data_IF_331864337224
#
_entry.id   IF_331864337224
#
_cell.length_a   1.000
_cell.length_b   1.000
_cell.length_c   1.000
_cell.angle_alpha   90.00
_cell.angle_beta   90.00
_cell.angle_gamma   90.00
#
_symmetry.space_group_name_H-M   'P 1'
#
loop_
_entity.id
_entity.type
_entity.pdbx_description
1 polymer ?
#
# COMPACT_ATOMS: atom_id res chain seq x y z
N UNK A 1 -14.13 -7.90 42.23
CA UNK A 1 -14.93 -8.34 41.72
C UNK A 1 -14.31 -7.29 40.15
N UNK A 2 -14.01 -7.70 39.55
CA UNK A 2 -13.51 -6.33 38.42
C UNK A 2 -15.12 -6.66 37.78
N UNK A 3 -15.17 -5.23 37.20
CA UNK A 3 -16.89 -4.58 36.27
C UNK A 3 -16.93 -5.79 35.27
N UNK A 4 -17.42 -6.26 34.80
CA UNK A 4 -17.45 -6.97 33.53
C UNK A 4 -18.03 -6.30 32.75
N UNK A 5 -17.19 -4.99 32.22
CA UNK A 5 -17.56 -4.16 30.71
C UNK A 5 -16.94 -4.75 29.50
N UNK A 6 -16.31 -6.11 29.04
CA UNK A 6 -16.24 -6.14 28.05
C UNK A 6 -15.66 -5.09 27.08
N UNK A 7 -14.96 -4.69 26.04
CA UNK A 7 -14.56 -3.60 25.13
C UNK A 7 -15.79 -4.15 24.12
N UNK A 8 -16.49 -3.23 23.52
CA UNK A 8 -17.59 -3.16 22.47
C UNK A 8 -16.88 -3.79 21.18
N UNK A 9 -16.93 -5.18 21.06
CA UNK A 9 -16.50 -5.29 19.58
C UNK A 9 -17.59 -5.12 18.25
N UNK A 10 -16.87 -4.42 17.63
CA UNK A 10 -17.32 -3.97 16.41
C UNK A 10 -18.11 -5.16 15.46
N UNK A 11 -19.47 -5.16 15.33
CA UNK A 11 -20.13 -5.94 14.31
C UNK A 11 -19.30 -6.11 13.05
N UNK A 12 -19.88 -7.31 12.62
CA UNK A 12 -19.28 -7.87 10.71
C UNK A 12 -19.87 -6.69 10.18
N UNK A 13 -21.19 -6.78 10.21
CA UNK A 13 -21.84 -5.88 9.45
C UNK A 13 -22.05 -4.35 9.95
N UNK A 14 -21.20 -3.93 10.38
CA UNK A 14 -20.23 -2.58 10.74
C UNK A 14 -19.03 -2.54 10.16
N UNK A 15 -18.34 -3.15 10.56
CA UNK A 15 -17.13 -2.80 9.75
C UNK A 15 -17.36 -3.21 8.30
N UNK A 16 -17.88 -3.90 7.50
CA UNK A 16 -18.33 -3.97 6.38
C UNK A 16 -18.89 -2.54 6.15
N UNK A 17 -19.63 -1.90 6.71
CA UNK A 17 -20.22 -0.92 5.97
C UNK A 17 -19.14 0.46 5.76
N UNK A 18 -18.58 0.25 7.25
CA UNK A 18 -17.45 1.63 7.51
C UNK A 18 -16.06 1.17 6.62
N UNK A 19 -15.72 -0.18 6.32
CA UNK A 19 -14.03 -0.31 6.02
C UNK A 19 -13.58 0.24 4.20
N UNK A 20 -14.34 1.65 4.20
CA UNK A 20 -13.98 1.79 2.39
C UNK A 20 -12.36 2.60 2.53
N UNK A 21 -11.75 3.00 4.00
CA UNK A 21 -10.53 3.59 3.69
C UNK A 21 -9.92 2.98 4.89
N UNK A 22 -8.43 3.28 4.57
CA UNK A 22 -8.00 1.61 6.28
C UNK A 22 -6.26 3.51 5.86
N UNK A 23 -6.05 3.50 6.85
CA UNK A 23 -4.84 3.76 6.84
C UNK A 23 -3.61 2.73 7.50
N UNK A 24 -2.44 3.28 6.69
CA UNK A 24 -1.66 1.92 7.06
C UNK A 24 -0.94 2.95 8.38
N UNK A 25 -0.88 1.75 9.51
CA UNK A 25 0.21 2.36 10.55
C UNK A 25 1.46 1.89 11.22
N UNK A 26 2.43 2.59 11.05
CA UNK A 26 3.72 2.29 10.96
C UNK A 26 4.90 2.91 12.16
N UNK A 27 5.52 2.26 13.34
CA UNK A 27 6.12 2.30 14.51
C UNK A 27 7.29 2.87 14.27
N UNK A 28 8.01 4.08 14.39
CA UNK A 28 9.29 4.33 14.40
C UNK A 28 9.58 4.59 15.72
N UNK A 29 11.14 4.11 15.84
CA UNK A 29 11.98 4.76 16.84
C UNK A 29 13.20 5.46 16.86
N UNK A 30 13.55 6.13 17.38
CA UNK A 30 14.59 7.20 17.23
C UNK A 30 15.53 7.03 18.61
N UNK A 31 16.68 6.37 18.76
CA UNK A 31 17.66 5.94 19.71
C UNK A 31 18.58 7.30 19.53
N UNK A 32 18.72 8.11 21.06
CA UNK A 32 18.70 9.02 21.39
C UNK A 32 20.01 9.13 22.60
N UNK A 33 21.42 9.58 22.26
CA UNK A 33 22.52 9.89 23.40
C UNK A 33 23.02 11.27 22.96
N UNK A 34 23.77 10.97 24.97
CA UNK A 34 24.83 12.51 24.59
C UNK A 34 25.64 12.13 23.75
N UNK A 35 26.09 13.48 22.87
CA UNK A 35 27.26 13.14 21.91
C UNK A 35 28.52 14.95 22.65
N UNK A 36 29.44 14.82 21.75
CA UNK A 36 30.57 16.20 21.98
C UNK A 36 29.99 17.44 21.51
N UNK A 37 28.75 17.43 20.76
CA UNK A 37 28.19 18.73 19.99
C UNK A 37 26.64 19.05 20.47
N UNK A 38 26.46 18.33 21.50
CA UNK A 38 24.98 18.02 22.04
C UNK A 38 24.25 16.49 22.01
N UNK A 39 23.31 16.54 21.63
CA UNK A 39 22.15 15.21 21.49
C UNK A 39 22.74 14.57 20.33
N UNK A 40 22.76 13.15 19.90
CA UNK A 40 23.05 12.14 18.71
C UNK A 40 21.46 11.57 18.77
N UNK A 41 21.57 11.33 17.40
CA UNK A 41 20.46 10.40 16.90
C UNK A 41 21.34 8.85 16.41
N UNK A 42 21.09 7.64 16.68
CA UNK A 42 21.38 6.65 16.14
C UNK A 42 20.33 6.24 14.68
N UNK A 43 21.04 6.40 13.39
CA UNK A 43 20.34 5.92 11.83
C UNK A 43 21.01 4.69 11.74
N UNK A 44 20.01 3.94 10.63
CA UNK A 44 20.43 3.04 9.83
C UNK A 44 19.76 3.81 8.52
N UNK A 45 21.13 3.05 7.73
CA UNK A 45 21.22 3.03 6.01
C UNK A 45 19.99 2.32 5.55
N UNK A 46 19.21 2.67 4.50
CA UNK A 46 18.62 1.60 4.05
C UNK A 46 19.24 0.84 2.77
N UNK A 47 19.08 -0.61 3.08
CA UNK A 47 19.69 -1.39 2.03
C UNK A 47 18.49 -2.03 1.12
N UNK A 48 18.35 -2.74 0.23
CA UNK A 48 18.14 -3.90 -0.92
C UNK A 48 16.74 -4.17 -0.30
N UNK A 49 15.57 -2.62 0.04
CA UNK A 49 13.98 -2.56 -0.21
C UNK A 49 13.88 -2.44 -0.85
N UNK A 50 14.18 -1.70 -1.82
CA UNK A 50 13.40 -0.89 -3.21
C UNK A 50 13.22 0.21 -3.27
N UNK A 51 13.13 0.69 -1.89
CA UNK A 51 12.76 1.96 -1.35
C UNK A 51 13.12 2.96 -0.40
N UNK A 52 14.08 4.22 -0.83
CA UNK A 52 14.95 5.11 -0.42
C UNK A 52 16.61 3.81 0.34
N UNK A 53 16.92 3.37 -0.67
CA UNK A 53 18.00 2.76 -1.21
C UNK A 53 19.36 3.44 -0.73
N UNK A 54 19.72 3.50 0.19
CA UNK A 54 21.19 4.60 0.62
C UNK A 54 20.66 5.32 1.26
N UNK A 55 19.37 5.62 1.39
CA UNK A 55 19.40 7.08 2.97
C UNK A 55 19.41 6.30 4.12
N UNK A 56 19.50 7.22 4.95
CA UNK A 56 19.39 7.68 6.32
C UNK A 56 17.56 7.27 6.80
N UNK A 57 17.49 6.43 7.80
CA UNK A 57 16.05 6.92 8.82
C UNK A 57 16.32 5.85 10.11
N UNK A 58 14.94 6.02 10.77
CA UNK A 58 14.85 5.58 11.83
C UNK A 58 15.85 4.69 12.54
N UNK A 59 16.62 4.72 13.51
CA UNK A 59 16.95 3.53 14.44
C UNK A 59 16.38 1.94 14.14
N UNK A 60 15.43 2.24 14.56
CA UNK A 60 14.08 0.89 14.11
C UNK A 60 13.09 1.21 13.50
N UNK A 61 12.07 1.27 12.13
CA UNK A 61 10.85 0.78 12.13
C UNK A 61 10.36 0.00 11.40
N UNK A 62 8.84 -0.39 11.65
CA UNK A 62 8.47 -1.44 11.04
C UNK A 62 6.27 -0.91 11.34
N UNK A 63 6.01 -1.88 9.87
CA UNK A 63 4.29 -1.95 10.42
C UNK A 63 3.88 -2.55 11.39
N UNK A 64 2.66 -2.13 11.83
CA UNK A 64 1.88 -2.72 12.76
C UNK A 64 0.96 -4.27 12.75
N UNK A 65 1.15 -5.09 13.04
CA UNK A 65 0.53 -6.50 12.58
C UNK A 65 -0.98 -6.50 13.09
N UNK A 66 -1.56 -7.41 12.45
CA UNK A 66 -3.04 -7.03 13.12
C UNK A 66 -3.03 -7.65 14.09
N UNK A 67 -4.00 -7.26 15.64
CA UNK A 67 -3.88 -7.57 16.67
C UNK A 67 -2.84 -7.33 17.30
N UNK A 68 -1.76 -6.56 17.20
CA UNK A 68 -0.72 -5.83 17.81
C UNK A 68 -0.77 -4.46 18.05
N UNK A 69 -0.79 -3.41 19.35
CA UNK A 69 -0.31 -2.62 19.54
C UNK A 69 0.59 -1.68 18.75
N UNK A 70 0.61 -0.52 18.58
CA UNK A 70 1.73 0.74 18.27
C UNK A 70 3.18 0.19 18.76
N UNK A 71 2.71 0.19 20.47
CA UNK A 71 3.88 0.59 21.41
C UNK A 71 5.02 -1.15 20.90
N UNK A 72 3.61 -1.76 20.97
CA UNK A 72 4.53 -3.72 21.07
C UNK A 72 4.86 -3.47 19.78
N UNK A 73 4.92 -3.15 18.27
CA UNK A 73 5.28 -3.58 17.34
C UNK A 73 6.53 -2.68 16.98
N UNK A 74 6.71 -1.68 17.90
CA UNK A 74 7.97 -0.26 17.78
C UNK A 74 8.62 -1.13 18.49
N UNK A 75 8.10 -1.63 19.83
CA UNK A 75 9.44 -2.64 20.88
C UNK A 75 10.11 -3.56 20.18
N UNK A 76 9.25 -5.00 18.90
CA UNK A 76 9.14 -5.99 18.74
C UNK A 76 10.41 -5.23 17.31
N UNK A 77 10.25 -4.45 16.55
CA UNK A 77 11.04 -3.76 15.58
C UNK A 77 12.29 -3.74 16.12
N UNK A 78 12.08 -2.68 16.96
CA UNK A 78 13.74 -1.82 17.54
C UNK A 78 14.42 -3.76 18.38
N UNK A 79 14.04 -5.03 18.62
CA UNK A 79 14.75 -6.10 19.26
C UNK A 79 15.00 -6.71 17.81
N UNK A 80 14.51 -6.89 16.40
CA UNK A 80 14.73 -7.64 15.09
C UNK A 80 15.36 -6.86 14.43
N UNK A 81 15.39 -5.57 14.07
CA UNK A 81 16.20 -4.86 13.36
C UNK A 81 17.55 -4.36 14.75
N UNK A 82 17.79 -4.17 15.10
CA UNK A 82 18.98 -3.32 16.14
C UNK A 82 19.63 -3.99 16.92
N UNK A 83 18.72 -5.38 17.73
CA UNK A 83 19.13 -5.97 18.69
C UNK A 83 18.81 -4.88 20.25
N UNK A 84 18.37 -4.38 19.64
CA UNK A 84 18.25 -3.57 21.58
C UNK A 84 16.58 -4.00 22.32
N UNK A 85 16.86 -3.74 23.86
CA UNK A 85 15.60 -4.58 23.93
C UNK A 85 15.22 -3.12 25.24
N UNK A 86 14.11 -2.31 24.50
CA UNK A 86 13.34 -0.98 25.24
C UNK A 86 12.43 -1.34 26.20
N UNK A 87 12.41 -0.46 27.70
CA UNK A 87 11.18 -0.97 28.12
C UNK A 87 10.44 0.13 27.44
N UNK A 88 8.84 -0.77 27.97
CA UNK A 88 7.31 0.18 27.92
C UNK A 88 7.63 1.31 28.18
N UNK A 89 8.28 2.29 29.13
CA UNK A 89 8.14 3.09 29.80
C UNK A 89 9.01 4.38 29.13
N UNK A 90 10.29 3.77 28.62
CA UNK A 90 11.17 4.28 28.05
C UNK A 90 10.77 4.49 26.95
N UNK A 91 10.04 4.33 26.30
CA UNK A 91 9.64 4.37 24.85
C UNK A 91 8.90 5.48 24.71
N UNK A 92 9.29 6.68 24.36
CA UNK A 92 8.61 8.21 24.78
C UNK A 92 7.85 8.66 23.21
N UNK A 93 6.83 9.07 23.42
CA UNK A 93 5.92 9.38 22.03
C UNK A 93 6.57 11.05 21.73
N UNK A 94 7.04 11.25 20.37
CA UNK A 94 7.36 12.49 19.53
C UNK A 94 5.96 13.33 18.89
N UNK A 95 5.71 12.70 17.94
CA UNK A 95 4.58 13.26 17.35
C UNK A 95 4.11 11.52 16.71
N UNK A 96 2.36 11.71 16.75
CA UNK A 96 1.93 10.89 15.54
C UNK A 96 1.67 11.31 13.87
N UNK A 97 2.09 11.16 12.91
CA UNK A 97 2.16 11.83 11.68
C UNK A 97 1.03 11.20 10.40
N UNK A 98 0.14 12.05 10.22
CA UNK A 98 -0.38 11.80 8.95
C UNK A 98 0.43 11.99 7.91
N UNK A 99 0.63 11.07 7.28
CA UNK A 99 1.37 11.30 5.65
C UNK A 99 0.86 10.64 4.24
N UNK A 100 1.05 11.34 3.54
CA UNK A 100 1.08 10.76 2.02
C UNK A 100 2.43 11.06 1.02
N UNK A 101 2.36 10.32 0.39
CA UNK A 101 3.50 10.20 -0.68
C UNK A 101 3.50 11.05 -2.28
N UNK A 102 4.02 11.46 -2.81
CA UNK A 102 3.89 12.35 -4.15
C UNK A 102 3.23 11.32 -5.38
N UNK A 103 2.78 10.06 -4.74
CA UNK A 103 2.00 9.32 -5.90
C UNK A 103 0.23 9.66 -5.29
N UNK A 104 -0.44 10.78 -6.26
CA UNK A 104 -1.72 10.88 -5.83
C UNK A 104 -3.10 9.71 -5.45
N UNK A 105 -2.41 8.34 -5.87
CA UNK A 105 -2.85 7.19 -5.32
C UNK A 105 -3.99 7.08 -3.81
N UNK A 106 -5.20 6.69 -3.91
CA UNK A 106 -5.74 6.75 -2.20
C UNK A 106 -5.67 5.82 -1.48
N UNK A 107 -4.52 4.83 -1.37
CA UNK A 107 -4.34 4.14 -0.77
C UNK A 107 -2.90 4.30 -0.08
N UNK A 108 -2.19 6.19 -0.26
CA UNK A 108 -0.51 6.13 0.40
C UNK A 108 -0.82 7.29 1.27
N UNK A 109 -2.13 6.89 2.34
CA UNK A 109 -1.99 7.75 3.67
C UNK A 109 -1.38 7.00 4.08
N UNK A 110 -0.81 6.97 5.34
CA UNK A 110 -0.19 6.34 6.19
C UNK A 110 -0.24 7.28 7.91
N UNK A 111 -0.34 6.54 9.10
CA UNK A 111 -0.22 7.00 9.97
C UNK A 111 1.13 6.66 10.74
N UNK A 112 2.36 7.51 10.86
CA UNK A 112 3.31 6.97 11.46
C UNK A 112 3.17 7.37 12.78
N UNK A 113 3.54 6.53 13.85
CA UNK A 113 3.91 6.96 15.53
C UNK A 113 5.72 7.04 15.71
N UNK A 114 5.99 8.24 15.87
CA UNK A 114 7.07 8.40 16.42
C UNK A 114 7.78 8.15 17.34
N UNK A 115 8.72 7.51 17.99
CA UNK A 115 8.80 7.98 19.45
C UNK A 115 10.56 8.05 19.95
N UNK A 116 10.55 8.75 20.71
CA UNK A 116 12.20 8.60 21.06
C UNK A 116 12.85 8.02 22.25
N UNK A 117 13.55 7.38 22.15
CA UNK A 117 14.02 6.53 23.27
C UNK A 117 15.68 7.01 23.56
N UNK A 118 15.39 6.98 24.74
CA UNK A 118 17.33 7.23 25.76
C UNK A 118 17.45 6.53 26.82
N UNK A 119 16.53 5.25 26.82
CA UNK A 119 17.59 4.35 27.54
C UNK A 119 17.25 2.64 27.11
N UNK A 120 17.80 1.78 26.80
CA UNK A 120 17.89 0.65 26.09
C UNK A 120 18.81 -0.54 27.39
N UNK A 121 18.46 -1.57 26.79
CA UNK A 121 19.56 -2.79 27.11
C UNK A 121 19.89 -3.21 25.78
N UNK A 122 21.39 -3.63 25.65
CA UNK A 122 21.98 -4.20 24.23
C UNK A 122 22.60 -3.62 23.76
N UNK A 123 23.44 -3.39 22.86
CA UNK A 123 24.73 -2.66 22.30
C UNK A 123 23.86 -2.64 20.65
N UNK A 124 23.04 -1.44 20.30
CA UNK A 124 22.75 -1.40 18.74
C UNK A 124 23.64 -2.17 17.42
N UNK A 125 23.04 -3.12 16.91
CA UNK A 125 24.28 -3.80 15.33
C UNK A 125 23.04 -4.38 14.32
N UNK A 126 22.90 -4.11 13.59
CA UNK A 126 21.94 -4.71 12.46
C UNK A 126 22.33 -6.20 12.58
N UNK A 127 21.03 -6.50 12.54
CA UNK A 127 20.73 -7.63 12.47
C UNK A 127 19.80 -8.39 11.24
N UNK A 128 19.32 -7.48 10.36
CA UNK A 128 18.83 -7.63 9.05
C UNK A 128 19.59 -7.63 8.14
N UNK A 129 19.23 -7.82 6.82
CA UNK A 129 19.78 -7.46 5.40
C UNK A 129 19.40 -6.27 4.64
N UNK A 130 18.14 -5.27 5.53
CA UNK A 130 17.25 -4.06 5.19
C UNK A 130 18.27 -3.01 5.09
N UNK A 131 19.21 -3.38 5.94
CA UNK A 131 20.27 -2.25 5.97
C UNK A 131 21.49 -2.85 5.69
N UNK A 132 22.45 -1.28 5.35
CA UNK A 132 23.59 -1.84 5.16
C UNK A 132 24.66 -0.87 6.12
N UNK A 133 24.14 -0.03 6.97
CA UNK A 133 25.02 0.92 7.95
C UNK A 133 24.19 1.14 9.21
N UNK A 134 24.91 1.27 10.62
CA UNK A 134 24.11 2.13 11.34
C UNK A 134 24.93 2.99 12.11
N UNK A 135 24.83 3.74 12.42
CA UNK A 135 25.77 5.52 12.58
C UNK A 135 24.56 6.33 13.59
N UNK A 136 25.82 6.88 14.57
CA UNK A 136 25.50 7.95 15.44
C UNK A 136 26.00 9.19 14.57
N UNK A 137 24.49 10.13 14.50
CA UNK A 137 25.01 11.71 13.58
C UNK A 137 24.66 12.57 14.59
N UNK A 138 25.19 13.33 14.95
CA UNK A 138 24.37 15.16 15.99
C UNK A 138 23.65 15.64 15.21
N UNK A 139 22.68 15.59 16.36
CA UNK A 139 21.23 15.95 15.85
C UNK A 139 20.96 17.63 15.15
N UNK A 140 22.42 17.97 15.14
CA UNK A 140 22.50 19.42 14.57
C UNK A 140 23.38 18.91 13.25
N UNK A 141 23.39 18.08 12.66
CA UNK A 141 24.42 17.73 11.72
C UNK A 141 23.98 16.38 11.09
N UNK A 142 22.83 16.66 10.04
CA UNK A 142 22.41 15.16 10.06
C UNK A 142 22.58 14.94 8.57
N UNK A 143 22.85 13.47 7.75
CA UNK A 143 23.60 13.25 6.69
C UNK A 143 22.41 14.11 5.32
N UNK A 144 22.84 14.58 4.19
CA UNK A 144 21.56 14.96 3.29
C UNK A 144 20.75 14.01 3.09
N UNK A 145 21.16 12.69 2.86
CA UNK A 145 19.87 11.74 2.44
C UNK A 145 19.28 11.31 3.56
N UNK A 146 18.63 11.62 4.37
CA UNK A 146 17.63 11.28 5.33
C UNK A 146 16.14 11.17 5.12
N UNK A 147 15.46 9.91 4.69
CA UNK A 147 14.22 10.16 4.38
C UNK A 147 13.69 11.52 4.89
N UNK A 148 12.38 11.82 4.20
CA UNK A 148 12.11 13.29 4.18
C UNK A 148 11.36 13.52 5.11
N UNK A 149 10.30 12.84 5.24
CA UNK A 149 9.35 12.75 6.75
C UNK A 149 9.93 12.45 7.91
N UNK A 150 10.73 11.67 7.94
CA UNK A 150 11.68 11.36 9.30
C UNK A 150 12.91 12.46 9.80
N UNK A 151 13.52 13.43 8.41
CA UNK A 151 13.95 14.57 8.72
C UNK A 151 13.11 15.65 8.97
N UNK A 152 11.87 15.43 8.49
CA UNK A 152 10.90 16.35 9.39
C UNK A 152 10.63 16.57 10.86
N UNK A 153 10.81 15.35 11.14
CA UNK A 153 10.86 14.72 12.68
C UNK A 153 11.69 15.13 13.09
N UNK A 154 12.92 14.83 12.99
CA UNK A 154 14.45 14.92 13.24
C UNK A 154 14.60 16.47 13.91
N UNK A 155 14.31 17.16 12.30
CA UNK A 155 14.66 18.97 12.56
C UNK A 155 13.62 19.56 13.86
N UNK A 156 12.14 19.05 13.76
CA UNK A 156 11.67 19.98 14.52
C UNK A 156 11.85 19.47 16.23
N UNK A 157 12.40 18.62 16.43
CA UNK A 157 12.77 17.83 17.43
C UNK A 157 13.82 18.53 17.82
N UNK A 158 14.96 18.87 16.99
CA UNK A 158 15.80 19.60 17.29
C UNK A 158 15.82 20.89 17.60
N UNK A 159 15.13 21.52 16.81
CA UNK A 159 14.16 22.80 17.13
C UNK A 159 12.92 22.78 18.47
N UNK A 160 12.89 22.00 18.79
CA UNK A 160 12.29 21.92 20.00
C UNK A 160 10.62 22.42 19.82
N UNK A 161 9.96 21.88 18.41
CA UNK A 161 8.87 22.58 18.31
C UNK A 161 8.48 21.63 17.00
N UNK A 162 8.23 20.67 17.84
CA UNK A 162 7.23 19.22 16.74
C UNK A 162 6.02 19.27 17.77
N UNK A 163 4.68 19.36 17.26
CA UNK A 163 3.65 19.51 17.61
C UNK A 163 3.51 17.66 18.10
N UNK A 164 2.37 17.47 18.84
CA UNK A 164 1.85 16.42 18.88
C UNK A 164 1.37 14.98 18.02
N UNK A 165 0.39 16.24 16.72
CA UNK A 165 0.31 15.24 15.57
C UNK A 165 0.59 16.33 14.42
N UNK A 166 1.53 15.63 13.64
CA UNK A 166 1.59 16.36 12.21
C UNK A 166 0.95 16.02 11.17
N UNK A 167 1.24 16.73 9.70
CA UNK A 167 0.43 16.49 8.40
C UNK A 167 2.43 16.24 7.79
N UNK A 168 2.03 15.56 6.73
CA UNK A 168 3.40 15.39 5.92
C UNK A 168 3.08 14.52 4.34
N UNK A 169 2.94 15.72 3.45
CA UNK A 169 2.84 15.51 1.80
C UNK A 169 1.62 15.96 1.20
N UNK A 170 0.70 16.62 2.53
CA UNK A 170 -0.16 17.23 1.82
C UNK A 170 -0.26 18.80 1.60
N UNK A 171 -0.83 19.10 0.31
CA UNK A 171 -0.75 20.30 -0.36
C UNK A 171 -1.69 21.38 0.56
N UNK A 172 -1.18 22.11 0.94
CA UNK A 172 -2.31 23.54 1.39
C UNK A 172 -3.05 23.69 0.39
N UNK A 173 -4.47 23.56 0.86
CA UNK A 173 -5.91 24.05 -0.45
C UNK A 173 -5.76 22.10 -1.05
N UNK A 174 -5.78 21.58 -1.01
CA UNK A 174 -6.44 20.07 -1.45
C UNK A 174 -7.99 19.66 -0.54
N UNK A 175 -9.10 20.20 -0.96
CA UNK A 175 -9.81 19.36 -0.58
C UNK A 175 -11.08 19.96 0.11
N UNK A 176 -10.75 20.43 1.36
CA UNK A 176 -11.72 20.61 2.74
C UNK A 176 -11.83 21.80 3.07
N UNK A 177 -10.96 22.67 2.78
CA UNK A 177 -10.70 24.54 3.87
C UNK A 177 -11.64 25.34 3.44
N UNK A 178 -12.60 24.57 2.12
CA UNK A 178 -13.89 26.14 1.82
C UNK A 178 -14.95 25.64 2.35
N UNK A 179 -15.12 25.05 3.54
CA UNK A 179 -16.56 24.89 4.13
C UNK A 179 -16.55 24.51 5.30
N UNK A 180 -16.05 26.01 5.92
CA UNK A 180 -16.65 26.23 7.56
C UNK A 180 -17.22 27.46 7.19
N UNK A 181 -18.53 27.92 6.96
CA UNK A 181 -19.32 28.42 7.62
C UNK A 181 -20.36 27.82 8.12
N UNK A 182 -21.13 28.38 9.77
CA UNK A 182 -21.96 27.55 10.18
C UNK A 182 -23.45 27.58 9.79
N UNK A 183 -23.79 26.16 9.99
CA UNK A 183 -25.05 25.65 9.62
C UNK A 183 -25.83 25.49 11.20
N UNK A 184 -26.55 26.38 11.48
CA UNK A 184 -28.04 25.80 12.76
C UNK A 184 -28.36 25.07 12.15
N UNK A 185 -29.32 24.43 12.72
CA UNK A 185 -30.02 23.09 12.91
C UNK A 185 -30.34 22.62 11.30
N UNK A 186 -29.81 21.15 12.21
CA UNK A 186 -30.02 20.11 10.64
C UNK A 186 -31.38 19.15 10.98
N UNK A 187 -32.01 19.05 9.68
CA UNK A 187 -33.19 18.21 9.58
C UNK A 187 -32.52 16.63 9.48
N UNK A 188 -33.69 16.00 9.79
CA UNK A 188 -32.51 14.36 9.76
C UNK A 188 -32.31 13.74 8.11
N UNK A 189 -31.43 12.82 8.56
CA UNK A 189 -30.71 12.23 7.14
C UNK A 189 -32.04 11.23 6.10
N UNK A 190 -31.52 11.59 4.43
CA UNK A 190 -32.82 11.21 3.88
C UNK A 190 -31.93 9.76 3.26
N UNK A 191 -33.53 8.39 3.34
CA UNK A 191 -32.55 7.00 3.00
C UNK A 191 -32.26 6.69 1.74
N UNK A 192 -31.55 5.43 2.10
CA UNK A 192 -31.05 4.46 1.40
C UNK A 192 -31.99 3.78 0.31
N UNK A 193 -31.91 4.16 -1.06
CA UNK A 193 -32.68 2.87 -2.03
C UNK A 193 -32.32 4.20 -3.67
N UNK A 194 -31.73 3.21 -4.55
CA UNK A 194 -31.48 3.24 -6.13
C UNK A 194 -30.35 3.62 -6.61
N UNK A 195 -30.21 3.08 -7.94
CA UNK A 195 -28.78 2.73 -8.41
C UNK A 195 -28.02 3.25 -8.97
N UNK A 196 -26.66 3.49 -8.79
CA UNK A 196 -25.83 4.26 -9.60
C UNK A 196 -25.78 3.36 -11.16
N UNK A 197 -26.62 4.03 -11.85
CA UNK A 197 -26.27 3.92 -13.55
C UNK A 197 -25.66 5.67 -13.42
N UNK A 198 -24.20 5.40 -13.69
CA UNK A 198 -23.82 6.84 -14.29
C UNK A 198 -22.47 6.50 -14.85
N UNK A 199 -22.32 6.00 -16.25
CA UNK A 199 -21.33 5.81 -16.70
C UNK A 199 -20.59 6.89 -16.73
N UNK A 200 -18.77 5.67 -16.60
CA UNK A 200 -17.52 6.54 -16.53
C UNK A 200 -17.39 7.48 -18.27
N UNK A 201 -18.01 8.61 -17.81
CA UNK A 201 -17.97 9.21 -18.95
C UNK A 201 -15.92 9.22 -19.68
N UNK A 202 -16.54 8.49 -21.09
CA UNK A 202 -14.96 8.92 -21.78
C UNK A 202 -14.12 8.03 -22.46
N UNK A 203 -13.93 6.21 -21.35
CA UNK A 203 -13.31 5.03 -21.89
C UNK A 203 -14.38 4.42 -22.33
N UNK A 204 -14.12 3.50 -23.59
CA UNK A 204 -14.45 2.90 -24.37
C UNK A 204 -13.67 1.18 -24.13
N UNK A 205 -14.78 0.15 -23.76
CA UNK A 205 -14.31 -1.20 -23.19
C UNK A 205 -14.92 -2.29 -24.33
N UNK A 206 -13.96 -3.12 -24.43
CA UNK A 206 -14.00 -4.54 -25.60
C UNK A 206 -13.01 -5.25 -25.65
N UNK A 207 -13.01 -6.30 -26.04
CA UNK A 207 -12.44 -7.00 -26.33
C UNK A 207 -10.94 -6.84 -27.16
N UNK A 208 -9.80 -7.04 -26.61
CA UNK A 208 -8.76 -6.83 -28.00
C UNK A 208 -8.94 -7.56 -29.17
N UNK A 209 -8.28 -7.07 -30.31
CA UNK A 209 -7.79 -7.51 -31.71
C UNK A 209 -6.31 -7.90 -32.19
N UNK A 210 -6.26 -8.39 -32.81
CA UNK A 210 -4.64 -8.68 -33.16
C UNK A 210 -3.99 -7.66 -33.77
N UNK A 211 -4.26 -6.10 -33.83
CA UNK A 211 -4.01 -5.27 -34.25
C UNK A 211 -3.44 -4.64 -32.66
N UNK A 212 -3.78 -5.17 -31.71
CA UNK A 212 -3.59 -4.37 -30.83
C UNK A 212 -2.20 -5.18 -29.79
N UNK A 213 -1.51 -6.25 -30.18
CA UNK A 213 -0.61 -7.16 -29.82
C UNK A 213 0.80 -6.25 -29.32
N UNK A 214 0.87 -5.43 -30.57
CA UNK A 214 2.00 -4.83 -29.88
C UNK A 214 2.06 -3.24 -29.25
N UNK A 215 0.15 -3.14 -29.04
CA UNK A 215 0.24 -2.10 -28.10
C UNK A 215 -0.11 -2.71 -26.50
N UNK A 216 -0.23 -4.05 -26.43
CA UNK A 216 -0.53 -4.91 -25.42
C UNK A 216 0.66 -4.78 -24.92
N UNK A 217 1.62 -5.56 -25.50
CA UNK A 217 3.20 -6.10 -25.38
C UNK A 217 4.11 -4.83 -24.53
N UNK A 218 4.05 -3.47 -25.50
CA UNK A 218 4.20 -2.07 -24.90
C UNK A 218 3.52 -1.62 -23.71
N UNK A 219 2.32 -1.36 -23.52
CA UNK A 219 1.50 -1.25 -22.35
C UNK A 219 1.98 -2.30 -20.98
N UNK A 220 2.22 -3.23 -21.08
CA UNK A 220 2.49 -4.18 -20.40
C UNK A 220 3.83 -4.25 -19.68
N UNK A 221 4.80 -3.87 -20.06
CA UNK A 221 5.87 -3.32 -20.15
C UNK A 221 5.87 -1.81 -19.09
N UNK A 222 5.12 -0.90 -19.03
CA UNK A 222 5.15 0.02 -18.62
C UNK A 222 3.91 0.46 -17.26
N UNK A 223 2.68 -0.79 -17.99
CA UNK A 223 1.81 -0.82 -16.56
C UNK A 223 1.54 -2.15 -15.82
N UNK A 224 2.05 -3.12 -16.19
CA UNK A 224 2.61 -4.26 -15.82
C UNK A 224 3.62 -4.34 -14.85
N UNK A 225 3.37 -4.86 -13.74
CA UNK A 225 4.45 -5.64 -13.02
C UNK A 225 5.02 -6.25 -13.71
N UNK A 226 6.24 -6.81 -14.27
CA UNK A 226 7.27 -7.91 -14.94
C UNK A 226 8.11 -8.52 -14.05
N UNK A 227 8.62 -7.63 -13.15
CA UNK A 227 9.43 -8.46 -12.11
C UNK A 227 9.25 -9.90 -11.95
N UNK A 228 10.38 -10.88 -12.21
CA UNK A 228 9.99 -12.30 -12.19
C UNK A 228 9.48 -13.08 -12.56
N UNK A 229 8.45 -12.63 -13.88
CA UNK A 229 7.23 -13.55 -14.66
C UNK A 229 7.92 -13.80 -15.93
N UNK A 230 7.78 -14.72 -16.70
CA UNK A 230 8.06 -15.27 -17.86
C UNK A 230 7.48 -14.22 -18.85
N UNK A 231 8.64 -13.81 -19.62
CA UNK A 231 8.39 -12.58 -21.19
C UNK A 231 6.97 -13.04 -21.64
N UNK A 232 6.13 -11.98 -21.70
CA UNK A 232 4.93 -12.08 -22.50
C UNK A 232 5.57 -11.95 -23.98
N UNK A 233 5.34 -13.04 -24.95
CA UNK A 233 5.75 -12.55 -26.32
C UNK A 233 4.75 -12.09 -27.34
N UNK A 234 4.67 -11.32 -28.14
CA UNK A 234 3.64 -11.12 -29.09
C UNK A 234 2.71 -12.33 -29.98
N UNK A 235 3.47 -13.59 -29.94
CA UNK A 235 3.25 -14.77 -30.72
C UNK A 235 2.38 -15.33 -29.50
N UNK A 236 2.54 -15.17 -28.23
CA UNK A 236 1.99 -16.03 -26.99
C UNK A 236 0.35 -14.87 -26.83
N UNK A 237 0.43 -13.79 -27.24
CA UNK A 237 -1.19 -13.17 -27.21
C UNK A 237 -1.43 -13.20 -28.41
N UNK A 238 -1.02 -13.18 -29.48
CA UNK A 238 -1.94 -13.80 -30.68
C UNK A 238 -2.36 -15.21 -30.67
N UNK A 239 -1.75 -15.99 -30.43
CA UNK A 239 -2.02 -17.57 -30.40
C UNK A 239 -3.41 -17.09 -28.72
N UNK A 240 -3.35 -16.60 -27.73
CA UNK A 240 -4.27 -16.14 -27.21
C UNK A 240 -5.68 -15.46 -27.95
N UNK A 241 -5.53 -14.56 -28.53
CA UNK A 241 -6.55 -14.12 -29.50
C UNK A 241 -7.16 -14.86 -30.57
N UNK A 242 -6.31 -15.70 -30.94
CA UNK A 242 -6.78 -16.75 -32.24
C UNK A 242 -7.77 -17.48 -31.39
N UNK A 243 -7.49 -18.16 -30.21
CA UNK A 243 -8.00 -19.26 -29.39
C UNK A 243 -9.23 -18.51 -29.20
N UNK A 244 -8.92 -17.52 -28.53
CA UNK A 244 -10.11 -16.86 -27.93
C UNK A 244 -10.35 -15.12 -27.22
N UNK A 245 -10.72 -14.22 -28.31
CA UNK A 245 -10.15 -12.68 -28.55
C UNK A 245 -11.36 -11.91 -27.80
N UNK A 246 -12.47 -12.61 -26.94
CA UNK A 246 -13.24 -12.48 -25.70
C UNK A 246 -12.76 -12.61 -24.46
N UNK A 247 -11.30 -13.28 -24.40
CA UNK A 247 -10.95 -13.48 -23.33
C UNK A 247 -9.94 -12.48 -22.90
N UNK A 248 -9.88 -11.74 -23.39
CA UNK A 248 -8.68 -10.62 -23.70
C UNK A 248 -9.69 -9.36 -23.78
N UNK A 249 -10.03 -8.66 -22.18
CA UNK A 249 -10.77 -7.82 -22.05
C UNK A 249 -10.18 -5.92 -22.08
N UNK A 250 -10.52 -5.11 -22.80
CA UNK A 250 -9.22 -3.85 -23.15
C UNK A 250 -10.15 -2.57 -22.41
N UNK A 251 -9.58 -1.68 -21.92
CA UNK A 251 -9.91 -0.24 -22.11
C UNK A 251 -9.77 0.95 -22.67
N UNK A 252 -10.23 1.88 -23.25
CA UNK A 252 -9.49 2.50 -24.25
C UNK A 252 -9.94 4.04 -23.75
N UNK A 253 -8.76 4.95 -24.18
CA UNK A 253 -9.22 6.25 -23.77
C UNK A 253 -8.57 7.04 -25.18
N UNK A 254 -9.58 7.29 -25.65
CA UNK A 254 -9.29 8.11 -27.48
C UNK A 254 -8.35 7.22 -28.15
N UNK A 255 -8.70 5.82 -28.19
CA UNK A 255 -8.76 4.94 -28.55
C UNK A 255 -7.29 3.92 -28.40
N UNK A 256 -6.22 4.73 -27.36
CA UNK A 256 -4.94 4.05 -26.26
C UNK A 256 -5.83 3.28 -25.48
N UNK A 257 -4.80 2.10 -25.30
CA UNK A 257 -5.01 0.75 -24.42
C UNK A 257 -4.48 1.87 -23.02
N UNK A 258 -5.21 1.92 -22.24
CA UNK A 258 -4.98 2.02 -20.79
C UNK A 258 -5.75 1.04 -19.58
N UNK A 259 -6.07 0.06 -19.98
CA UNK A 259 -6.30 -1.19 -18.88
C UNK A 259 -6.46 -2.51 -19.90
N UNK A 260 -6.09 -3.63 -18.53
CA UNK A 260 -6.47 -4.36 -19.87
C UNK A 260 -6.80 -5.53 -18.36
N UNK A 261 -7.63 -6.91 -18.59
CA UNK A 261 -7.50 -8.05 -18.07
C UNK A 261 -7.38 -9.39 -19.21
N UNK A 262 -6.96 -10.51 -19.01
CA UNK A 262 -7.44 -11.73 -19.48
C UNK A 262 -8.33 -12.55 -18.50
N UNK A 263 -9.45 -12.99 -18.93
CA UNK A 263 -10.10 -13.79 -18.14
C UNK A 263 -10.43 -15.28 -19.02
N UNK A 264 -9.62 -16.31 -18.97
CA UNK A 264 -8.90 -17.27 -19.35
C UNK A 264 -10.42 -17.96 -18.84
N UNK A 265 -10.74 -19.07 -19.85
CA UNK A 265 -11.87 -20.37 -19.19
C UNK A 265 -11.16 -21.70 -19.94
N UNK A 266 -11.00 -22.47 -19.29
CA UNK A 266 -10.01 -23.71 -20.13
C UNK A 266 -11.43 -24.88 -20.21
N UNK A 267 -12.28 -24.45 -20.15
CA UNK A 267 -13.53 -25.69 -19.69
C UNK A 267 -13.94 -26.05 -18.62
N UNK A 268 -13.08 -25.99 -17.59
CA UNK A 268 -13.31 -26.45 -16.24
C UNK A 268 -12.91 -25.20 -15.36
N UNK A 269 -11.95 -24.65 -15.24
CA UNK A 269 -11.31 -23.34 -14.68
C UNK A 269 -11.13 -22.42 -15.12
N UNK A 270 -11.63 -20.58 -14.20
CA UNK A 270 -11.44 -19.81 -14.89
C UNK A 270 -10.26 -18.73 -14.19
N UNK A 271 -9.44 -18.45 -15.08
CA UNK A 271 -8.17 -17.90 -14.54
C UNK A 271 -8.07 -16.58 -15.50
N UNK A 272 -7.94 -15.19 -14.26
CA UNK A 272 -7.46 -14.31 -14.31
C UNK A 272 -5.91 -13.70 -14.64
N UNK A 273 -5.33 -13.38 -15.09
CA UNK A 273 -4.59 -12.77 -16.02
C UNK A 273 -4.25 -11.08 -16.37
N UNK A 274 -3.11 -11.12 -16.26
CA UNK A 274 -2.75 -9.74 -16.54
C UNK A 274 -3.71 -8.20 -16.52
N UNK A 275 -3.83 -8.13 -15.02
CA UNK A 275 -5.29 -7.18 -14.89
C UNK A 275 -4.08 -5.82 -14.56
N UNK A 276 -4.22 -5.38 -15.22
CA UNK A 276 -3.45 -3.73 -15.18
C UNK A 276 -4.37 -2.58 -15.64
N UNK A 277 -3.78 -1.33 -15.24
CA UNK A 277 -4.45 0.01 -15.25
C UNK A 277 -3.42 0.85 -15.99
N UNK A 278 -3.58 1.68 -16.60
CA UNK A 278 -2.13 2.87 -16.72
C UNK A 278 -2.07 3.80 -15.18
N UNK A 279 -1.27 3.92 -15.35
CA UNK A 279 -0.84 4.94 -13.99
C UNK A 279 -1.69 5.96 -13.90
N UNK A 280 -1.41 6.81 -15.31
CA UNK A 280 -2.40 8.10 -15.30
C UNK A 280 -3.84 7.98 -15.75
N UNK A 281 -4.15 6.78 -15.36
CA UNK A 281 -5.60 6.18 -15.60
C UNK A 281 -6.42 5.65 -14.36
N UNK A 282 -5.30 5.22 -13.09
CA UNK A 282 -5.93 4.55 -12.32
C UNK A 282 -6.26 5.60 -11.20
N UNK A 283 -7.67 4.81 -10.70
CA UNK A 283 -8.52 5.31 -9.32
C UNK A 283 -9.76 5.68 -9.97
N UNK A 284 -9.84 5.78 -11.16
CA UNK A 284 -11.15 6.07 -11.94
C UNK A 284 -12.07 4.81 -12.20
N UNK A 285 -12.26 3.73 -11.30
CA UNK A 285 -12.83 2.86 -11.50
C UNK A 285 -12.58 1.64 -12.66
N UNK A 286 -11.49 1.77 -13.52
CA UNK A 286 -10.70 1.34 -14.82
C UNK A 286 -10.94 -0.52 -14.22
N UNK A 287 -10.21 -1.02 -13.52
CA UNK A 287 -9.74 -2.40 -13.05
C UNK A 287 -11.31 -3.00 -12.94
N UNK A 288 -12.33 -2.16 -11.87
CA UNK A 288 -13.71 -2.59 -11.34
C UNK A 288 -14.31 -2.94 -12.31
N UNK A 289 -14.38 -1.86 -13.36
CA UNK A 289 -15.58 -2.62 -14.55
C UNK A 289 -14.73 -3.71 -15.30
N UNK A 290 -13.37 -3.63 -15.71
CA UNK A 290 -12.95 -4.79 -16.51
C UNK A 290 -13.09 -6.46 -15.66
N UNK A 291 -12.84 -5.85 -14.48
CA UNK A 291 -13.20 -7.38 -13.17
C UNK A 291 -14.56 -7.49 -13.43
N UNK A 292 -15.56 -6.41 -13.66
CA UNK A 292 -17.23 -6.97 -13.61
C UNK A 292 -17.07 -7.43 -14.86
N UNK A 293 -16.77 -7.38 -16.22
CA UNK A 293 -16.70 -7.61 -17.55
C UNK A 293 -16.10 -9.54 -17.31
N UNK A 294 -14.98 -9.24 -16.81
CA UNK A 294 -14.44 -10.70 -16.71
C UNK A 294 -15.12 -11.18 -16.23
N UNK A 295 -15.63 -11.22 -14.83
CA UNK A 295 -16.29 -12.28 -13.96
C UNK A 295 -18.04 -12.36 -15.02
N UNK A 296 -18.58 -11.45 -15.43
CA UNK A 296 -19.85 -11.73 -15.80
C UNK A 296 -19.28 -12.73 -16.94
N UNK A 297 -18.33 -12.82 -18.38
CA UNK A 297 -17.83 -13.83 -19.24
C UNK A 297 -17.83 -14.87 -18.21
N UNK A 298 -17.01 -15.02 -17.29
CA UNK A 298 -16.50 -16.26 -16.49
C UNK A 298 -18.30 -16.92 -16.05
N UNK A 299 -18.83 -16.34 -15.76
CA UNK A 299 -20.42 -16.80 -15.36
C UNK A 299 -20.47 -17.32 -16.02
N UNK A 300 -21.01 -16.27 -17.39
CA UNK A 300 -21.72 -17.20 -18.45
C UNK A 300 -21.16 -18.20 -18.77
N UNK A 301 -19.70 -18.61 -19.07
CA UNK A 301 -19.24 -20.11 -18.95
C UNK A 301 -19.45 -20.87 -17.93
N UNK A 302 -20.30 -20.77 -16.84
CA UNK A 302 -20.40 -21.90 -15.97
C UNK A 302 -19.21 -21.87 -14.72
N UNK A 303 -18.06 -20.86 -15.10
CA UNK A 303 -17.15 -20.72 -13.69
C UNK A 303 -17.46 -21.17 -12.33
N UNK A 304 -17.42 -21.99 -11.82
CA UNK A 304 -17.63 -21.92 -10.06
C UNK A 304 -16.80 -21.33 -9.15
N UNK A 305 -15.36 -21.15 -9.81
CA UNK A 305 -14.19 -20.47 -8.90
C UNK A 305 -13.35 -20.32 -10.41
N UNK A 306 -13.23 -18.92 -9.94
CA UNK A 306 -12.10 -18.07 -10.15
C UNK A 306 -10.98 -17.90 -9.63
N UNK A 307 -9.71 -17.97 -9.98
CA UNK A 307 -8.67 -17.78 -9.47
C UNK A 307 -7.27 -16.96 -10.32
N UNK A 308 -6.63 -16.28 -9.60
CA UNK A 308 -5.41 -15.27 -10.12
C UNK A 308 -4.16 -15.32 -9.12
N UNK A 309 -3.01 -15.28 -9.92
CA UNK A 309 -1.76 -15.37 -9.41
C UNK A 309 -1.22 -14.23 -9.18
N UNK A 310 -0.73 -13.40 -8.19
CA UNK A 310 -0.44 -12.26 -7.56
C UNK A 310 1.03 -12.62 -6.71
N UNK A 311 2.46 -11.74 -6.74
CA UNK A 311 3.36 -11.62 -6.21
C UNK A 311 3.07 -11.76 -4.93
N UNK A 312 4.21 -12.48 -4.15
CA UNK A 312 3.84 -12.01 -2.82
C UNK A 312 4.39 -11.09 -2.23
N UNK A 313 5.19 -9.85 -3.07
CA UNK A 313 5.10 -8.49 -2.57
C UNK A 313 4.73 -7.44 -3.73
N UNK A 314 3.89 -7.86 -4.05
CA UNK A 314 3.17 -7.13 -4.82
C UNK A 314 1.82 -6.89 -4.11
N UNK A 315 1.88 -5.78 -3.14
CA UNK A 315 0.98 -5.46 -2.09
C UNK A 315 -0.20 -4.73 -2.79
N UNK A 316 -0.13 -3.85 -4.13
CA UNK A 316 -1.25 -3.24 -4.53
C UNK A 316 -1.81 -4.07 -5.19
N UNK A 317 -1.60 -5.12 -5.74
CA UNK A 317 -1.98 -6.04 -6.46
C UNK A 317 -3.35 -7.23 -5.77
N UNK A 318 -1.94 -7.57 -4.08
CA UNK A 318 -3.52 -8.28 -3.33
C UNK A 318 -3.92 -7.45 -2.81
N UNK A 319 -3.69 -6.02 -2.27
CA UNK A 319 -4.81 -5.01 -1.84
C UNK A 319 -6.35 -5.13 -2.96
N UNK A 320 -5.82 -4.71 -4.58
CA UNK A 320 -7.01 -4.50 -5.27
C UNK A 320 -7.81 -6.02 -5.51
N UNK A 321 -7.19 -7.19 -5.65
CA UNK A 321 -7.91 -8.91 -5.28
C UNK A 321 -9.00 -9.14 -4.01
N UNK A 322 -8.20 -8.23 -2.85
CA UNK A 322 -9.24 -8.67 -1.80
C UNK A 322 -10.53 -7.87 -1.85
N UNK A 323 -9.80 -6.15 -2.49
CA UNK A 323 -11.50 -5.20 -2.42
C UNK A 323 -11.77 -5.82 -3.72
N UNK A 324 -12.13 -6.85 -4.68
CA UNK A 324 -12.65 -7.11 -5.31
C UNK A 324 -13.45 -8.93 -4.96
N UNK A 325 -13.43 -8.72 -3.49
CA UNK A 325 -13.77 -10.30 -3.04
C UNK A 325 -12.84 -11.74 -3.12
N UNK A 326 -11.68 -11.38 -3.35
CA UNK A 326 -10.99 -12.52 -3.63
C UNK A 326 -9.96 -12.76 -2.28
N UNK A 327 -10.23 -13.64 -1.85
CA UNK A 327 -9.19 -14.10 -1.00
C UNK A 327 -8.30 -15.08 -0.93
N UNK A 328 -6.96 -14.56 0.06
CA UNK A 328 -5.73 -15.55 -0.46
C UNK A 328 -5.66 -16.92 -0.32
N UNK A 329 -5.11 -17.49 -0.33
CA UNK A 329 -5.11 -19.49 0.11
C UNK A 329 -3.17 -19.87 0.27
N UNK A 330 -3.26 -19.78 1.22
CA UNK A 330 -1.90 -20.54 1.79
C UNK A 330 -1.68 -21.65 1.57
N UNK A 331 -2.66 -22.40 1.38
CA UNK A 331 -2.88 -24.35 1.15
C UNK A 331 -2.42 -25.14 0.75
N UNK A 332 -2.17 -24.09 -0.35
CA UNK A 332 -1.25 -24.58 -1.81
C UNK A 332 0.22 -23.64 -2.43
N UNK A 333 0.93 -24.43 -3.08
CA UNK A 333 2.16 -23.60 -3.45
C UNK A 333 1.91 -23.82 -4.86
N UNK A 334 2.46 -22.68 -5.91
CA UNK A 334 2.79 -22.84 -6.89
C UNK A 334 4.25 -23.83 -7.51
N UNK A 335 3.84 -24.82 -8.33
CA UNK A 335 4.62 -25.49 -8.86
C UNK A 335 4.65 -25.46 -10.47
N UNK A 336 6.40 -25.15 -11.25
CA UNK A 336 6.19 -24.47 -12.25
C UNK A 336 7.83 -25.35 -12.85
N UNK A 337 7.22 -26.40 -14.03
CA UNK A 337 8.20 -26.66 -14.70
C UNK A 337 8.12 -26.50 -16.23
N UNK A 338 9.37 -25.01 -16.40
CA UNK A 338 9.88 -24.25 -17.56
C UNK A 338 9.99 -25.83 -18.82
N UNK A 339 9.42 -25.32 -20.17
CA UNK A 339 9.18 -26.36 -21.40
C UNK A 339 10.17 -25.66 -22.23
#
# INVERSE_FOLDING_TARGET
MADGRGRQAYSQEYAAAHGRFAVIPAGYVFLFDAGPRGERVLLQRRASTGYYDGWWGASAAGHIDAGESVVHGTLREAAEEIGVEIAPADLVPLTTMHRTGPTSASVEQRVDFFFACRAWAGDPVLLETKADDLRWFDLGDLPDLVVHHERFVLERVAAGDLAPITAFGFEPGSARDAASAPRADAPPEPDIHEPADAAAAGLAYGSASRDDVDELIAFWQVAGENDTRPIDTPEAVARLLERDADALIVARDDGRIVGTVIAGYDGWRAHLYRLAVAPSHRRRGIARELMRRAEARLTAFGAGRIDAMVLEHNELGRSLWSSLGYAEQLDWRRWVRTT
#
